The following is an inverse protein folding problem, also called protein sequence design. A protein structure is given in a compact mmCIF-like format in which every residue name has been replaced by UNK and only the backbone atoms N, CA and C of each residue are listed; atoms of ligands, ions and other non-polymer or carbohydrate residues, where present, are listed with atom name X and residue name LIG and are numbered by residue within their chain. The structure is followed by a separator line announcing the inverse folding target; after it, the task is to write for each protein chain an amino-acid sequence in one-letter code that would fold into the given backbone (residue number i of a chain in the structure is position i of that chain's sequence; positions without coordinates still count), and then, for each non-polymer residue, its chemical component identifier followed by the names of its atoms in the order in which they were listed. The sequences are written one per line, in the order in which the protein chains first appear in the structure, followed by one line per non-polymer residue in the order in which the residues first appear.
data_IF_156675664389
#
_entry.id   IF_156675664389
#
_cell.length_a   1.000
_cell.length_b   1.000
_cell.length_c   1.000
_cell.angle_alpha   90.00
_cell.angle_beta   90.00
_cell.angle_gamma   90.00
#
_symmetry.space_group_name_H-M   'P 1'
#
loop_
_entity.id
_entity.type
_entity.pdbx_description
1 polymer ?
#
# COMPACT_ATOMS: atom_id res chain seq x y z
N UNK A 1 -16.61 43.59 10.98
CA UNK A 1 -16.10 43.00 9.17
C UNK A 1 -17.24 41.79 8.78
N UNK A 2 -18.40 42.41 8.29
CA UNK A 2 -19.35 41.99 7.47
C UNK A 2 -19.22 40.39 6.97
N UNK A 3 -20.27 39.45 7.69
CA UNK A 3 -20.40 37.88 7.21
C UNK A 3 -20.32 37.88 6.09
N UNK A 4 -20.77 39.13 5.22
CA UNK A 4 -21.12 38.68 3.11
C UNK A 4 -20.16 38.56 2.97
N UNK A 5 -18.74 39.51 3.77
CA UNK A 5 -17.77 39.88 3.45
C UNK A 5 -16.66 38.86 3.93
N UNK A 6 -16.69 38.19 4.43
CA UNK A 6 -16.05 36.48 4.64
C UNK A 6 -16.24 35.46 4.12
N UNK A 7 -17.70 35.58 3.74
CA UNK A 7 -18.35 34.71 2.69
C UNK A 7 -17.72 34.42 1.35
N UNK A 8 -17.62 35.71 0.99
CA UNK A 8 -17.56 36.30 -0.59
C UNK A 8 -15.65 35.73 -0.79
N UNK A 9 -15.01 35.81 0.19
CA UNK A 9 -13.49 35.77 -0.02
C UNK A 9 -13.50 34.29 0.15
N UNK A 10 -14.18 33.59 1.28
CA UNK A 10 -14.06 32.20 1.54
C UNK A 10 -14.24 31.15 0.18
N UNK A 11 -15.56 31.88 -0.74
CA UNK A 11 -16.05 31.38 -1.85
C UNK A 11 -14.97 32.02 -2.86
N UNK A 12 -13.98 32.71 -2.91
CA UNK A 12 -13.10 33.45 -4.27
C UNK A 12 -11.69 32.54 -3.99
N UNK A 13 -11.72 32.17 -2.77
CA UNK A 13 -10.26 31.21 -2.40
C UNK A 13 -10.42 29.86 -2.52
N UNK A 14 -11.79 29.17 -2.88
CA UNK A 14 -12.31 27.99 -3.34
C UNK A 14 -12.31 28.04 -5.16
N UNK A 15 -11.98 28.91 -5.62
CA UNK A 15 -12.08 29.02 -7.35
C UNK A 15 -10.26 28.75 -6.88
N UNK A 16 -9.74 29.42 -6.66
CA UNK A 16 -8.16 29.46 -6.76
C UNK A 16 -7.29 27.67 -6.49
N UNK A 17 -8.19 27.12 -6.27
CA UNK A 17 -7.84 25.86 -5.54
C UNK A 17 -7.63 24.98 -6.67
N UNK A 18 -8.42 24.98 -8.12
CA UNK A 18 -8.97 24.37 -8.75
C UNK A 18 -8.33 23.84 -10.19
N UNK A 19 -7.48 25.08 -10.30
CA UNK A 19 -6.01 25.01 -11.58
C UNK A 19 -5.29 24.38 -11.45
N UNK A 20 -4.66 24.23 -9.65
CA UNK A 20 -3.92 23.33 -9.76
C UNK A 20 -3.51 21.66 -9.18
N UNK A 21 -4.59 21.77 -9.02
CA UNK A 21 -5.19 20.46 -8.30
C UNK A 21 -4.74 19.10 -9.38
N UNK A 22 -4.56 18.97 -10.57
CA UNK A 22 -4.01 18.06 -10.95
C UNK A 22 -2.64 17.60 -10.72
N UNK A 23 -2.23 18.55 -10.84
CA UNK A 23 -0.11 18.23 -10.57
C UNK A 23 -0.42 17.68 -9.32
N UNK A 24 -0.86 18.32 -8.23
CA UNK A 24 -0.99 18.38 -7.08
C UNK A 24 -1.17 17.07 -6.74
N UNK A 25 -2.51 16.47 -7.14
CA UNK A 25 -2.99 15.06 -6.60
C UNK A 25 -1.92 13.76 -7.24
N UNK A 26 -1.76 14.08 -8.68
CA UNK A 26 -0.60 13.10 -9.32
C UNK A 26 0.87 12.77 -8.75
N UNK A 27 1.44 13.86 -7.85
CA UNK A 27 2.30 13.78 -7.32
C UNK A 27 2.51 13.44 -5.30
N UNK A 28 0.97 13.91 -5.12
CA UNK A 28 0.91 12.97 -3.83
C UNK A 28 0.97 11.30 -4.40
N UNK A 29 0.44 10.80 -5.47
CA UNK A 29 0.73 9.30 -5.81
C UNK A 29 2.09 8.70 -6.07
N UNK A 30 2.68 9.98 -6.50
CA UNK A 30 4.02 9.61 -7.08
C UNK A 30 4.71 9.40 -5.27
N UNK A 31 5.19 10.09 -4.57
CA UNK A 31 5.21 9.83 -3.23
C UNK A 31 4.62 9.08 -2.42
N UNK A 32 3.41 8.41 -2.79
CA UNK A 32 3.00 7.47 -2.07
C UNK A 32 3.31 5.83 -2.67
N UNK A 33 3.81 6.30 -3.82
CA UNK A 33 4.84 5.11 -4.38
C UNK A 33 6.04 4.39 -4.30
N UNK A 34 6.83 5.73 -3.53
CA UNK A 34 8.14 5.62 -2.80
C UNK A 34 7.86 5.37 -0.95
N UNK A 35 7.36 6.11 -0.45
CA UNK A 35 6.69 6.45 0.94
C UNK A 35 6.21 4.98 1.64
N UNK A 36 5.26 4.17 0.82
CA UNK A 36 4.59 3.08 1.50
C UNK A 36 5.38 2.13 1.65
N UNK A 37 6.39 1.78 0.56
CA UNK A 37 7.56 0.42 0.59
C UNK A 37 8.60 0.51 1.51
N UNK A 38 9.14 1.84 1.46
CA UNK A 38 10.31 2.75 2.21
C UNK A 38 9.51 1.95 4.23
N UNK A 39 8.11 2.80 4.37
CA UNK A 39 7.92 2.63 5.56
C UNK A 39 7.68 1.21 5.75
N UNK A 40 7.30 0.11 5.05
CA UNK A 40 6.74 -1.30 5.03
C UNK A 40 8.50 -1.57 5.32
N UNK A 41 9.53 -1.28 4.65
CA UNK A 41 10.96 -1.83 4.79
C UNK A 41 11.00 -1.52 6.35
N UNK A 42 11.39 -0.03 5.90
CA UNK A 42 11.67 0.74 7.17
C UNK A 42 11.56 0.07 8.62
N UNK A 43 10.13 -0.16 8.94
CA UNK A 43 9.42 -1.15 9.57
C UNK A 43 10.41 -2.45 10.17
N UNK A 44 10.12 -3.25 9.16
CA UNK A 44 11.29 -3.99 9.63
C UNK A 44 12.76 -4.02 10.20
N UNK A 45 13.04 -3.21 10.12
CA UNK A 45 14.46 -2.68 10.12
C UNK A 45 14.18 -2.39 11.58
N UNK A 46 13.32 -0.97 11.98
CA UNK A 46 13.28 -0.68 13.61
C UNK A 46 12.77 -1.72 14.37
N UNK A 47 12.41 -2.76 14.30
CA UNK A 47 11.54 -3.37 15.25
C UNK A 47 12.66 -4.75 15.18
N UNK A 48 13.91 -4.72 14.55
CA UNK A 48 14.63 -5.51 14.04
C UNK A 48 14.24 -7.35 13.27
N UNK A 49 12.94 -6.94 12.79
CA UNK A 49 12.50 -8.38 11.70
C UNK A 49 12.99 -8.73 10.86
N UNK A 50 13.65 -9.25 11.08
CA UNK A 50 14.99 -10.09 10.07
C UNK A 50 14.15 -10.92 8.98
N UNK A 51 13.14 -11.48 9.23
CA UNK A 51 12.44 -12.61 8.81
C UNK A 51 11.54 -11.42 8.12
N UNK A 52 10.93 -10.84 8.35
CA UNK A 52 9.72 -9.78 7.75
C UNK A 52 10.39 -8.95 6.87
N UNK A 53 12.05 -8.79 6.75
CA UNK A 53 12.79 -8.07 5.88
C UNK A 53 12.78 -8.72 4.31
N UNK A 54 13.10 -9.92 4.81
CA UNK A 54 13.00 -11.05 3.44
C UNK A 54 12.18 -11.35 3.29
N UNK A 55 10.82 -11.40 3.69
CA UNK A 55 9.20 -11.86 3.48
C UNK A 55 9.22 -10.38 2.78
N UNK A 56 9.16 -9.34 3.10
CA UNK A 56 8.87 -7.98 2.11
C UNK A 56 9.65 -8.08 1.04
N UNK A 57 11.40 -8.41 1.02
CA UNK A 57 11.63 -7.92 -0.36
C UNK A 57 11.40 -9.40 -1.31
N UNK A 58 11.12 -10.44 -1.03
CA UNK A 58 10.57 -11.30 -1.47
C UNK A 58 9.44 -11.17 -2.38
N UNK A 59 8.50 -10.48 -1.77
CA UNK A 59 7.09 -9.98 -2.14
C UNK A 59 6.99 -8.56 -3.13
N UNK A 60 7.91 -8.15 -3.29
CA UNK A 60 8.43 -6.67 -3.33
C UNK A 60 8.82 -7.13 -5.23
N UNK A 61 10.03 -8.47 -5.06
CA UNK A 61 10.39 -8.28 -6.13
C UNK A 61 9.71 -9.34 -6.92
N UNK A 62 9.16 -10.04 -6.56
CA UNK A 62 8.26 -10.93 -7.26
C UNK A 62 6.64 -9.90 -7.76
N UNK A 63 5.94 -8.48 -7.34
CA UNK A 63 5.27 -7.96 -7.46
C UNK A 63 6.10 -6.99 -8.79
N UNK A 64 7.53 -6.63 -9.20
CA UNK A 64 8.11 -5.44 -9.48
C UNK A 64 8.03 -6.96 -10.68
N UNK A 65 8.12 -7.63 -10.73
CA UNK A 65 8.69 -8.60 -12.16
C UNK A 65 7.26 -9.10 -12.86
N UNK A 66 6.41 -9.08 -12.07
CA UNK A 66 5.14 -9.67 -13.21
C UNK A 66 4.63 -8.04 -13.85
N UNK A 67 5.13 -7.18 -12.39
CA UNK A 67 4.50 -5.76 -13.20
C UNK A 67 5.00 -5.66 -14.48
N UNK A 68 6.13 -5.40 -14.27
CA UNK A 68 7.06 -5.44 -15.60
C UNK A 68 7.22 -6.18 -16.94
N UNK A 69 7.12 -7.35 -16.21
CA UNK A 69 6.99 -8.45 -17.69
C UNK A 69 5.45 -7.96 -18.10
N UNK A 70 4.48 -8.24 -17.71
CA UNK A 70 3.05 -7.08 -18.17
C UNK A 70 3.04 -5.81 -18.74
N UNK A 71 3.88 -5.15 -18.58
CA UNK A 71 4.00 -4.11 -18.84
C UNK A 71 4.88 -4.46 -20.36
N UNK A 72 5.47 -5.15 -20.32
CA UNK A 72 5.93 -5.15 -21.72
C UNK A 72 5.82 -6.04 -23.01
N UNK A 73 4.51 -7.23 -22.28
CA UNK A 73 4.09 -7.76 -22.83
C UNK A 73 2.78 -7.61 -23.30
N UNK A 74 2.47 -6.81 -23.02
CA UNK A 74 0.93 -5.71 -23.05
C UNK A 74 0.93 -4.41 -23.31
N UNK A 75 1.10 -4.26 -24.57
CA UNK A 75 0.87 -2.55 -25.41
C UNK A 75 -0.77 -2.17 -25.40
N UNK A 76 -0.92 -1.49 -24.15
CA UNK A 76 -1.89 -0.74 -23.73
C UNK A 76 -1.72 0.62 -23.73
N UNK A 77 -2.25 1.63 -24.66
CA UNK A 77 -2.25 2.96 -24.75
C UNK A 77 -3.15 3.40 -23.23
N UNK A 78 -2.51 4.56 -22.71
CA UNK A 78 -3.31 5.32 -21.56
C UNK A 78 -4.24 6.15 -22.01
N UNK A 79 -4.95 6.53 -20.62
CA UNK A 79 -6.16 7.15 -20.86
C UNK A 79 -6.09 9.13 -21.32
N UNK A 80 -4.54 9.42 -21.00
CA UNK A 80 -4.14 10.76 -21.29
C UNK A 80 -3.14 10.33 -22.37
N UNK A 81 -3.17 9.38 -23.67
CA UNK A 81 -2.01 9.31 -24.25
C UNK A 81 -0.84 9.38 -24.44
N UNK A 82 -0.29 9.74 -23.47
CA UNK A 82 0.97 9.67 -23.18
C UNK A 82 1.89 8.81 -23.48
N UNK A 83 1.61 7.13 -23.55
CA UNK A 83 2.70 6.06 -23.91
C UNK A 83 1.70 4.92 -23.85
N UNK A 84 2.35 3.71 -24.65
CA UNK A 84 1.72 2.84 -24.65
C UNK A 84 1.70 1.60 -23.24
N UNK A 85 2.37 2.08 -21.95
CA UNK A 85 2.48 1.14 -20.49
C UNK A 85 1.21 1.54 -19.67
N UNK A 86 0.29 1.16 -20.08
CA UNK A 86 -1.27 1.42 -19.15
C UNK A 86 -1.02 0.76 -18.28
N UNK A 87 -1.16 -0.86 -18.72
CA UNK A 87 -1.37 -1.98 -17.73
C UNK A 87 0.01 -2.99 -17.52
N UNK A 88 -0.42 -3.39 -16.17
CA UNK A 88 -1.22 -2.76 -15.43
C UNK A 88 -0.41 -1.84 -14.42
N UNK A 89 -1.51 -0.66 -13.30
CA UNK A 89 -0.47 -0.14 -12.60
C UNK A 89 0.60 -0.51 -11.81
N UNK A 90 1.49 0.10 -12.15
CA UNK A 90 3.08 -0.16 -11.16
C UNK A 90 2.75 0.82 -9.93
N UNK A 91 2.44 2.07 -9.62
CA UNK A 91 2.08 2.44 -8.92
C UNK A 91 0.63 1.81 -7.82
N UNK A 92 0.16 1.54 -8.24
CA UNK A 92 -1.48 0.78 -7.25
C UNK A 92 -0.47 -0.68 -6.91
N UNK A 93 0.39 -1.17 -7.61
CA UNK A 93 0.68 -2.54 -7.48
C UNK A 93 1.64 -2.63 -6.44
N UNK A 94 2.59 -1.81 -6.31
CA UNK A 94 3.45 -1.50 -5.29
C UNK A 94 2.97 -0.66 -4.28
N UNK A 95 2.24 -0.21 -4.24
CA UNK A 95 1.53 0.44 -3.14
C UNK A 95 0.82 -0.72 -2.12
N UNK A 96 0.21 -1.62 -2.94
CA UNK A 96 -1.25 -2.41 -2.21
C UNK A 96 0.02 -3.33 -1.81
N UNK A 97 0.93 -4.39 -2.11
CA UNK A 97 2.14 -5.09 -2.04
C UNK A 97 2.69 -4.61 -0.48
N UNK A 98 3.01 -2.90 -0.53
CA UNK A 98 3.37 -2.94 0.88
C UNK A 98 2.31 -2.89 1.77
N UNK A 99 1.14 -2.42 1.52
CA UNK A 99 -0.11 -2.37 2.63
C UNK A 99 -0.31 -4.05 3.15
N UNK A 100 -0.73 -4.59 2.09
CA UNK A 100 -0.61 -6.04 2.20
C UNK A 100 0.36 -6.66 3.03
N UNK A 101 1.82 -6.77 3.02
CA UNK A 101 2.96 -7.06 3.98
C UNK A 101 2.32 -6.32 5.23
N UNK A 102 2.08 -4.95 5.35
CA UNK A 102 1.91 -4.14 7.11
C UNK A 102 0.94 -4.73 7.33
N UNK A 103 -0.18 -5.35 6.43
CA UNK A 103 -1.51 -5.48 7.67
C UNK A 103 -0.95 -7.22 7.86
N UNK A 104 -0.63 -7.97 6.84
CA UNK A 104 -0.33 -9.17 7.27
C UNK A 104 0.50 -9.50 8.46
N UNK A 105 1.38 -8.86 8.02
CA UNK A 105 3.02 -8.78 9.23
C UNK A 105 2.68 -8.37 10.41
N UNK A 106 2.20 -7.10 10.86
CA UNK A 106 1.56 -6.28 11.77
C UNK A 106 0.44 -6.11 12.64
N UNK A 107 -0.57 -7.14 11.66
CA UNK A 107 -2.09 -6.47 11.53
C UNK A 107 -3.03 -5.80 11.62
N UNK A 108 -4.17 -5.18 11.86
CA UNK A 108 -4.89 -4.52 10.99
C UNK A 108 -4.84 -3.02 11.34
N UNK A 109 -4.59 -3.12 12.61
CA UNK A 109 -4.33 -1.37 13.30
C UNK A 109 -3.25 -0.88 12.32
N UNK A 110 -2.26 -1.47 11.89
CA UNK A 110 -1.51 -0.62 10.70
C UNK A 110 -1.66 -1.04 9.55
N UNK A 111 -2.31 -1.39 8.93
CA UNK A 111 -2.98 -2.21 7.59
C UNK A 111 -4.40 -1.53 6.63
N UNK A 112 -5.39 -1.25 8.22
CA UNK A 112 -6.21 -0.56 7.27
C UNK A 112 -6.00 0.92 6.84
N UNK A 113 -4.74 2.17 7.70
CA UNK A 113 -4.55 2.84 7.20
C UNK A 113 -3.55 3.19 5.69
N UNK A 114 -2.75 1.75 6.08
CA UNK A 114 -1.67 1.38 4.86
C UNK A 114 -3.03 1.03 3.42
N UNK A 115 -3.76 0.19 3.71
CA UNK A 115 -4.67 0.27 2.27
C UNK A 115 -5.70 1.25 2.49
N UNK A 116 -5.84 2.31 3.19
CA UNK A 116 -6.62 3.78 2.80
C UNK A 116 -5.78 4.50 1.35
N UNK A 117 -3.72 4.57 2.06
CA UNK A 117 -3.23 4.60 1.20
C UNK A 117 -3.10 4.28 0.07
N UNK A 118 -3.06 3.43 -0.26
CA UNK A 118 -2.92 2.50 -1.06
C UNK A 118 -3.97 2.41 -2.57
N UNK A 119 -5.51 2.72 -1.93
CA UNK A 119 -6.63 2.94 -2.38
C UNK A 119 -6.45 4.52 -2.74
N UNK A 120 -6.22 5.14 -2.26
CA UNK A 120 -6.20 6.47 -2.59
C UNK A 120 -5.18 7.00 -3.83
N UNK A 121 -3.83 6.22 -3.33
CA UNK A 121 -2.69 5.83 -4.56
C UNK A 121 -3.47 5.35 -6.19
N UNK A 122 -4.49 4.42 -5.93
CA UNK A 122 -4.67 3.90 -7.52
C UNK A 122 -6.30 5.02 -7.50
N UNK A 123 -6.71 5.97 -6.73
CA UNK A 123 -7.89 6.67 -7.38
C UNK A 123 -6.77 8.03 -8.14
N UNK A 124 -5.44 8.08 -7.82
CA UNK A 124 -4.58 9.16 -8.07
C UNK A 124 -4.36 8.71 -9.46
N UNK A 125 -3.93 7.46 -10.09
CA UNK A 125 -3.56 7.11 -11.14
C UNK A 125 -4.93 7.15 -12.16
N UNK A 126 -6.22 7.14 -12.04
CA UNK A 126 -7.61 7.02 -12.47
C UNK A 126 -8.17 8.92 -12.76
N UNK A 127 -7.74 9.01 -11.61
CA UNK A 127 -8.07 11.04 -11.49
C UNK A 127 -7.36 11.84 -12.53
N UNK A 128 -6.38 11.13 -12.55
CA UNK A 128 -5.13 12.27 -13.76
C UNK A 128 -4.87 10.99 -14.83
N UNK A 129 -5.76 10.41 -15.36
CA UNK A 129 -5.98 9.97 -16.19
C UNK A 129 -4.66 9.23 -16.98
N UNK A 130 -4.26 8.65 -15.92
CA UNK A 130 -2.10 7.10 -15.92
C UNK A 130 -3.09 6.34 -16.27
N UNK A 131 -3.95 5.86 -16.03
CA UNK A 131 -4.24 4.54 -16.06
C UNK A 131 -5.68 4.15 -16.03
N UNK A 132 -6.71 3.37 -16.45
CA UNK A 132 -8.16 2.73 -16.08
C UNK A 132 -8.52 2.22 -15.38
N UNK A 133 -9.63 2.14 -15.05
CA UNK A 133 -9.90 1.29 -13.85
C UNK A 133 -8.90 -0.02 -13.70
N UNK A 134 -9.97 -0.81 -14.53
CA UNK A 134 -8.48 -1.91 -14.70
C UNK A 134 -7.32 -2.30 -14.69
N UNK A 135 -7.07 -1.38 -14.73
CA UNK A 135 -5.12 -1.35 -14.46
C UNK A 135 -4.89 -1.36 -13.31
N UNK A 136 -5.79 -0.38 -12.64
CA UNK A 136 -5.46 -0.21 -10.81
C UNK A 136 -6.08 -1.55 -10.60
N UNK A 137 -6.68 -2.16 -10.98
CA UNK A 137 -7.75 -3.23 -10.06
C UNK A 137 -6.71 -4.34 -10.23
N UNK A 138 -5.96 -4.53 -11.54
CA UNK A 138 -5.05 -5.40 -11.54
C UNK A 138 -3.98 -4.96 -11.55
N UNK A 139 -3.17 -4.21 -10.81
CA UNK A 139 -1.95 -3.69 -9.88
C UNK A 139 -2.09 -4.33 -8.52
N UNK A 140 -3.80 -3.93 -8.01
CA UNK A 140 -4.46 -4.06 -6.24
C UNK A 140 -4.20 -5.61 -6.15
N UNK A 141 -4.27 -6.08 -7.21
CA UNK A 141 -4.26 -7.93 -7.22
C UNK A 141 -3.16 -8.54 -7.55
N UNK A 142 -2.41 -8.12 -8.18
CA UNK A 142 -0.74 -8.40 -8.11
C UNK A 142 0.22 -8.19 -6.88
N UNK A 143 -0.25 -6.77 -6.58
CA UNK A 143 0.38 -6.20 -5.05
C UNK A 143 -0.15 -6.72 -3.89
N UNK A 144 -1.65 -7.58 -3.67
CA UNK A 144 -2.10 -7.97 -3.22
C UNK A 144 -1.54 -9.52 -3.04
N UNK A 145 -1.31 -10.32 -4.15
CA UNK A 145 -0.85 -11.36 -4.51
C UNK A 145 -0.03 -12.03 -3.92
N UNK A 146 1.25 -11.00 -4.51
CA UNK A 146 2.62 -10.91 -4.52
C UNK A 146 3.20 -11.09 -2.89
N UNK A 147 2.62 -10.34 -1.66
CA UNK A 147 3.18 -9.95 -0.58
C UNK A 147 2.47 -11.31 0.15
N UNK A 148 0.77 -11.71 0.08
CA UNK A 148 0.28 -12.77 0.28
C UNK A 148 1.21 -14.21 0.39
N UNK A 149 1.81 -14.18 -0.73
CA UNK A 149 2.58 -15.16 -0.93
C UNK A 149 3.93 -15.77 0.24
N UNK A 150 4.25 -14.54 0.88
CA UNK A 150 5.23 -14.78 1.52
C UNK A 150 5.34 -14.11 2.52
N UNK A 151 4.40 -13.55 2.78
CA UNK A 151 4.50 -12.91 4.41
C UNK A 151 3.90 -13.89 5.79
N UNK A 152 4.16 -13.91 6.43
CA UNK A 152 3.19 -14.30 7.92
C UNK A 152 3.52 -13.68 8.44
N UNK A 153 2.42 -14.04 9.50
CA UNK A 153 2.03 -13.16 10.85
C UNK A 153 3.27 -12.98 11.75
N UNK A 154 3.68 -11.90 12.36
CA UNK A 154 4.54 -11.28 13.17
C UNK A 154 4.81 -12.33 14.69
N UNK A 155 3.23 -12.11 14.94
CA UNK A 155 2.91 -12.67 16.24
C UNK A 155 2.88 -14.29 16.70
N UNK A 156 2.29 -14.69 15.40
CA UNK A 156 2.44 -15.72 15.05
C UNK A 156 4.12 -16.97 15.13
N UNK A 157 5.11 -16.18 14.77
CA UNK A 157 6.51 -16.36 14.73
C UNK A 157 7.20 -16.14 15.95
N UNK A 158 7.10 -15.27 16.81
CA UNK A 158 7.46 -15.04 18.10
C UNK A 158 6.29 -15.39 19.43
N UNK A 159 5.43 -15.64 19.26
CA UNK A 159 4.25 -16.30 20.55
C UNK A 159 3.93 -17.81 20.32
N UNK A 160 4.11 -18.64 21.62
CA UNK A 160 3.66 -19.89 21.22
C UNK A 160 2.81 -20.39 22.76
N UNK A 161 1.81 -20.05 22.90
CA UNK A 161 1.06 -21.07 23.72
C UNK A 161 1.20 -22.01 24.16
N UNK A 162 1.42 -21.92 25.66
CA UNK A 162 1.53 -23.15 26.15
C UNK A 162 0.93 -23.82 27.21
N UNK A 163 0.21 -25.33 26.68
CA UNK A 163 -0.53 -25.74 27.41
C UNK A 163 -0.03 -26.67 28.64
N UNK A 164 0.30 -26.73 30.24
CA UNK A 164 0.69 -27.69 30.78
C UNK A 164 -0.21 -28.29 31.65
N UNK A 165 -0.39 -29.68 32.14
CA UNK A 165 -0.87 -30.55 33.14
C UNK A 165 -0.15 -30.66 33.98
N UNK A 166 -0.55 -30.68 34.89
CA UNK A 166 0.10 -30.35 36.39
C UNK A 166 -0.68 -30.51 37.62
N UNK A 167 -0.51 -32.09 38.25
CA UNK A 167 -1.22 -32.76 39.20
C UNK A 167 -2.83 -32.25 39.08
N UNK A 168 -3.75 -32.35 37.91
CA UNK A 168 -5.14 -31.99 38.17
C UNK A 168 -5.52 -30.12 37.91
N UNK A 169 -4.45 -29.58 37.71
CA UNK A 169 -4.06 -28.29 37.55
C UNK A 169 -4.15 -28.11 35.71
N UNK A 170 -4.87 -27.61 35.02
CA UNK A 170 -4.51 -27.16 33.25
C UNK A 170 -3.46 -25.66 34.03
N UNK A 171 -2.50 -25.43 33.14
CA UNK A 171 -1.45 -24.04 32.95
C UNK A 171 -1.76 -23.21 31.49
N UNK A 172 -2.46 -22.22 31.85
CA UNK A 172 -2.44 -21.88 30.03
C UNK A 172 -1.06 -20.94 30.41
N UNK A 173 -0.20 -21.17 30.06
CA UNK A 173 0.84 -20.26 29.72
C UNK A 173 1.65 -19.67 27.92
N UNK A 174 2.08 -19.04 28.12
CA UNK A 174 2.59 -18.21 26.48
C UNK A 174 4.22 -17.99 26.97
N UNK A 175 4.65 -18.25 26.01
CA UNK A 175 6.64 -17.94 25.45
C UNK A 175 6.71 -17.26 24.43
N UNK A 176 7.18 -15.90 24.52
CA UNK A 176 7.54 -14.88 23.73
C UNK A 176 9.44 -15.18 23.31
N UNK A 177 9.72 -15.07 22.01
CA UNK A 177 10.73 -15.10 21.10
C UNK A 177 11.14 -13.81 20.95
N UNK A 178 12.22 -13.12 21.83
CA UNK A 178 12.49 -12.20 21.64
C UNK A 178 13.87 -12.33 19.82
#
# INVERSE_FOLDING_TARGET
MDFKFLFCTLLLCSQLTFSQTNNGINTSGDILLFAMPIAAAGSTLLIGDKDGSIQFLKGFVLNEAITLGLKLAIDKERPDGSNTNSFPSGHTSTTFQAATFIQKRYGLKFGIPAYLLASYTGFTRIYTKKHYFLDVLAGAVIGVGSSFLFTTPYLKEHLELTLSNSENNYLLGFKYKF
#
